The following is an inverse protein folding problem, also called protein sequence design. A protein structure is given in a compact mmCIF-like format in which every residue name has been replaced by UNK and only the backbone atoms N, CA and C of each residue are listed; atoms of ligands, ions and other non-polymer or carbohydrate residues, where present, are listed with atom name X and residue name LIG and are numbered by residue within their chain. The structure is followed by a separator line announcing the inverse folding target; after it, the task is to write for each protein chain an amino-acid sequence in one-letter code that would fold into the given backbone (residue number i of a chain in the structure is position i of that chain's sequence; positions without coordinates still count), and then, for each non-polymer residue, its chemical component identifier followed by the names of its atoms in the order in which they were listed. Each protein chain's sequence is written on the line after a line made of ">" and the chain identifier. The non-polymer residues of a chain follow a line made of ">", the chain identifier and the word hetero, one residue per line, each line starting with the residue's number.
data_IF_562314347279
#
_entry.id   IF_562314347279
#
_cell.length_a   1.000
_cell.length_b   1.000
_cell.length_c   1.000
_cell.angle_alpha   90.00
_cell.angle_beta   90.00
_cell.angle_gamma   90.00
#
_symmetry.space_group_name_H-M   'P 1'
#
loop_
_entity.id
_entity.type
_entity.pdbx_description
1 polymer ?
#
# COMPACT_ATOMS: atom_id res chain seq x y z
N UNK A 1 -6.06 -3.71 5.32
CA UNK A 1 -4.14 -4.06 5.76
C UNK A 1 -3.63 -2.28 5.57
N UNK A 2 -2.93 -2.28 6.32
CA UNK A 2 -1.78 -0.95 6.23
C UNK A 2 -0.07 -1.27 6.21
N UNK A 3 0.00 -0.82 5.34
CA UNK A 3 1.64 -0.66 5.13
C UNK A 3 2.24 0.48 4.89
N UNK A 4 3.74 0.71 5.74
CA UNK A 4 4.51 1.63 5.80
C UNK A 4 5.67 1.42 4.84
N UNK A 5 6.28 2.23 4.14
CA UNK A 5 7.81 2.14 3.84
C UNK A 5 8.44 3.12 3.85
N UNK A 6 9.69 3.14 3.45
CA UNK A 6 10.80 4.62 2.81
C UNK A 6 10.48 4.54 1.25
N UNK A 7 10.52 5.83 0.60
CA UNK A 7 11.19 5.53 -0.29
C UNK A 7 12.39 6.50 -1.18
N UNK A 8 12.85 6.06 -1.88
CA UNK A 8 14.17 7.41 -2.26
C UNK A 8 13.13 8.60 -3.40
N UNK A 9 12.42 7.87 -4.27
CA UNK A 9 11.43 9.08 -4.85
C UNK A 9 10.00 8.80 -5.03
N UNK A 10 9.29 9.58 -4.22
CA UNK A 10 8.12 9.63 -4.49
C UNK A 10 7.06 10.02 -6.03
N UNK A 11 8.08 10.65 -6.97
CA UNK A 11 7.42 10.46 -8.03
C UNK A 11 7.51 9.20 -8.71
N UNK A 12 8.58 8.67 -8.67
CA UNK A 12 8.85 7.54 -9.71
C UNK A 12 8.26 6.19 -9.18
N UNK A 13 7.99 6.25 -7.71
CA UNK A 13 7.28 5.16 -6.44
C UNK A 13 5.96 5.53 -7.13
N UNK A 14 5.33 6.70 -7.17
CA UNK A 14 4.12 6.75 -7.72
C UNK A 14 3.51 6.48 -8.98
N UNK A 15 4.78 6.22 -10.04
CA UNK A 15 4.27 5.88 -11.59
C UNK A 15 4.43 4.47 -11.62
N UNK A 16 5.51 3.82 -11.14
CA UNK A 16 5.53 2.65 -10.70
C UNK A 16 4.58 1.62 -9.99
N UNK A 17 3.65 2.13 -9.06
CA UNK A 17 2.80 1.78 -8.03
C UNK A 17 1.85 2.07 -8.80
N UNK A 18 1.23 2.91 -9.54
CA UNK A 18 -0.16 3.62 -10.49
C UNK A 18 0.18 2.32 -11.75
N UNK A 19 1.14 1.82 -12.25
CA UNK A 19 1.31 0.75 -13.47
C UNK A 19 0.26 -0.44 -13.08
N UNK A 20 0.86 -0.61 -11.34
CA UNK A 20 0.61 -1.87 -10.83
C UNK A 20 -0.96 -1.91 -10.26
N UNK A 21 -1.98 -1.28 -10.46
CA UNK A 21 -3.29 -1.62 -10.01
C UNK A 21 -4.35 -2.46 -10.44
N UNK A 22 -3.64 -3.18 -11.66
CA UNK A 22 -4.85 -4.43 -11.97
C UNK A 22 -3.54 -5.60 -11.17
N UNK A 23 -3.03 -5.62 -10.85
CA UNK A 23 -2.41 -6.69 -10.06
C UNK A 23 -2.54 -6.98 -8.86
N UNK A 24 -2.89 -5.50 -8.51
CA UNK A 24 -3.34 -5.14 -6.95
C UNK A 24 -5.44 -5.57 -6.97
N UNK A 25 -5.47 -5.24 -7.92
CA UNK A 25 -6.93 -5.23 -8.13
C UNK A 25 -7.32 -6.80 -8.34
N UNK A 26 -6.77 -7.49 -8.88
CA UNK A 26 -6.51 -9.03 -9.18
C UNK A 26 -5.94 -9.76 -7.55
N UNK A 27 -5.74 -9.17 -6.91
CA UNK A 27 -5.68 -9.64 -5.75
C UNK A 27 -6.31 -9.41 -4.52
N UNK A 28 -7.45 -8.96 -4.65
CA UNK A 28 -8.24 -8.22 -4.02
C UNK A 28 -8.53 -7.03 -3.49
N UNK A 29 -7.24 -6.43 -3.75
CA UNK A 29 -6.65 -5.10 -3.29
C UNK A 29 -6.60 -4.02 -3.66
N UNK A 30 -8.10 -2.99 -2.49
CA UNK A 30 -8.13 -1.99 -2.89
C UNK A 30 -7.90 -0.81 -2.19
N UNK A 31 -6.94 -0.15 -2.92
CA UNK A 31 -6.51 1.27 -2.08
C UNK A 31 -7.56 2.26 -1.84
N UNK A 32 -7.14 2.92 -0.46
CA UNK A 32 -8.06 3.71 0.31
C UNK A 32 -7.93 4.78 0.62
N UNK A 33 -6.51 4.73 0.52
CA UNK A 33 -6.09 6.23 1.04
C UNK A 33 -4.26 5.80 0.49
N UNK A 34 -3.59 6.88 0.34
CA UNK A 34 -2.13 6.97 0.22
C UNK A 34 -1.38 8.44 1.01
N UNK A 35 -0.74 7.93 2.44
CA UNK A 35 -0.35 9.26 2.66
C UNK A 35 1.18 9.60 3.12
N UNK A 36 1.95 10.41 3.63
CA UNK A 36 3.06 11.04 3.60
C UNK A 36 3.11 11.41 5.06
N UNK A 37 4.25 11.11 5.17
CA UNK A 37 4.59 11.58 6.69
C UNK A 37 4.86 13.19 6.65
N UNK A 38 4.37 13.91 7.48
CA UNK A 38 4.26 14.96 7.36
C UNK A 38 6.24 15.48 7.62
N UNK A 39 6.81 15.03 8.30
CA UNK A 39 8.15 15.34 8.84
C UNK A 39 9.05 14.84 7.66
N UNK A 40 8.11 13.72 7.05
CA UNK A 40 9.54 12.79 6.09
C UNK A 40 8.41 12.47 4.75
N UNK A 41 8.70 13.09 3.71
CA UNK A 41 7.66 13.04 2.52
C UNK A 41 8.33 11.77 1.93
N UNK A 42 9.36 11.32 2.39
CA UNK A 42 9.98 9.69 2.08
C UNK A 42 9.40 8.32 2.29
N UNK A 43 8.52 9.00 3.53
CA UNK A 43 8.08 7.79 4.62
C UNK A 43 6.58 7.55 3.98
N UNK A 44 6.37 6.68 3.18
CA UNK A 44 4.79 6.52 2.83
C UNK A 44 4.17 5.71 3.90
N UNK A 45 2.43 6.17 3.81
CA UNK A 45 1.92 4.76 4.36
C UNK A 45 0.53 4.68 3.27
N UNK A 46 -0.03 3.55 3.37
CA UNK A 46 -0.84 3.09 2.81
C UNK A 46 -2.05 2.27 3.02
N UNK A 47 -3.48 2.62 3.04
CA UNK A 47 -4.24 1.78 3.94
C UNK A 47 -5.51 1.07 2.22
N UNK A 48 -5.16 -0.33 2.71
CA UNK A 48 -6.28 -0.77 1.72
C UNK A 48 -6.99 -1.89 2.33
N UNK A 49 -8.59 -1.79 1.24
CA UNK A 49 -9.30 -2.72 2.00
C UNK A 49 -8.92 -4.09 1.31
N UNK A 50 -9.03 -5.51 1.35
CA UNK A 50 -7.94 -6.58 1.03
C UNK A 50 -9.92 -6.95 1.33
N UNK A 51 -9.95 -8.18 0.43
CA UNK A 51 -10.69 -8.95 -0.10
C UNK A 51 -10.37 -10.48 1.28
N UNK A 52 -9.36 -10.73 1.23
CA UNK A 52 -8.39 -11.83 1.61
C UNK A 52 -7.41 -11.64 1.91
N UNK A 53 -7.23 -12.12 3.28
CA UNK A 53 -5.35 -11.93 3.88
C UNK A 53 -4.46 -12.85 3.54
N UNK A 54 -5.27 -13.87 3.14
CA UNK A 54 -3.96 -14.98 2.21
C UNK A 54 -4.11 -14.33 0.61
N UNK A 55 -4.81 -13.78 0.15
CA UNK A 55 -4.42 -13.15 -1.12
C UNK A 55 -3.13 -12.07 -1.03
N UNK A 56 -3.80 -11.35 -0.37
CA UNK A 56 -2.83 -9.86 0.18
C UNK A 56 -1.22 -10.26 0.16
N UNK A 57 -1.59 -11.73 1.59
CA UNK A 57 0.05 -11.75 1.60
C UNK A 57 0.48 -12.66 0.62
N UNK A 58 0.17 -13.70 -0.15
CA UNK A 58 0.57 -14.36 -1.66
C UNK A 58 0.85 -13.40 -2.61
N UNK A 59 0.08 -12.07 -2.66
CA UNK A 59 0.65 -10.93 -3.11
C UNK A 59 1.80 -10.17 -3.28
N UNK A 60 2.05 -10.10 -1.86
CA UNK A 60 3.29 -9.79 -1.29
C UNK A 60 4.50 -10.14 -0.99
N UNK A 61 4.31 -11.40 -1.11
CA UNK A 61 5.35 -12.29 -1.04
C UNK A 61 6.06 -12.99 -2.71
N UNK A 62 5.12 -12.55 -3.21
CA UNK A 62 5.41 -12.67 -4.78
C UNK A 62 7.11 -12.45 -4.90
N UNK A 63 7.85 -13.22 -5.82
CA UNK A 63 8.87 -12.70 -6.24
C UNK A 63 8.84 -11.43 -7.49
N UNK A 64 7.88 -11.31 -8.59
CA UNK A 64 7.54 -10.70 -9.33
C UNK A 64 7.30 -9.24 -8.57
N UNK A 65 6.61 -9.07 -7.06
CA UNK A 65 6.02 -8.16 -6.84
C UNK A 65 6.87 -7.00 -6.13
N UNK A 66 7.94 -8.31 -5.56
CA UNK A 66 9.01 -7.85 -4.60
C UNK A 66 10.12 -6.76 -5.46
N UNK A 67 9.96 -7.21 -6.85
CA UNK A 67 11.12 -6.87 -7.57
C UNK A 67 10.21 -5.92 -8.72
N UNK A 68 8.78 -5.58 -8.09
CA UNK A 68 8.74 -4.42 -8.12
C UNK A 68 8.55 -3.36 -7.30
N UNK A 69 9.06 -3.90 -6.66
CA UNK A 69 9.08 -2.53 -5.06
C UNK A 69 10.37 -2.21 -5.36
N UNK A 70 11.25 -2.75 -5.58
CA UNK A 70 12.42 -2.72 -5.64
C UNK A 70 13.07 -1.41 -6.88
N UNK A 71 11.98 -1.94 -7.90
CA UNK A 71 12.08 -0.91 -9.22
C UNK A 71 11.33 0.37 -8.80
N UNK A 72 10.48 0.57 -7.96
CA UNK A 72 9.74 1.72 -7.14
C UNK A 72 10.06 2.23 -6.22
N UNK A 73 11.75 1.73 -6.36
CA UNK A 73 12.50 2.87 -5.15
C UNK A 73 12.35 2.46 -3.84
N UNK A 74 11.56 1.72 -2.96
CA UNK A 74 10.98 0.96 -1.93
C UNK A 74 12.49 0.49 -0.88
N UNK A 75 12.98 0.59 -0.26
CA UNK A 75 13.99 1.06 0.82
C UNK A 75 13.83 0.23 1.92
N UNK A 76 14.50 -1.15 1.63
CA UNK A 76 13.85 -2.25 2.86
C UNK A 76 13.01 -2.85 3.10
N UNK A 77 12.18 -3.50 3.73
CA UNK A 77 11.14 -4.33 3.82
C UNK A 77 10.32 -3.72 4.17
N UNK A 78 8.97 -3.40 3.30
CA UNK A 78 7.64 -2.39 4.00
C UNK A 78 7.12 -2.90 4.94
N UNK A 79 6.98 -2.08 6.05
CA UNK A 79 5.86 -2.92 7.41
C UNK A 79 4.37 -3.02 6.69
N UNK A 80 4.49 -3.87 7.06
CA UNK A 80 2.95 -4.53 6.94
C UNK A 80 2.17 -5.00 7.99
N UNK A 81 0.96 -4.76 8.32
CA UNK A 81 -0.05 -4.91 9.25
C UNK A 81 -1.35 -5.19 9.07
N UNK A 82 -2.04 -5.97 9.29
CA UNK A 82 -3.38 -6.30 8.85
C UNK A 82 -4.66 -5.71 9.87
N UNK A 83 -5.48 -5.45 9.56
CA UNK A 83 -6.82 -4.86 10.63
C UNK A 83 -7.74 -4.82 10.59
N UNK A 84 -8.64 -5.43 11.41
CA UNK A 84 -9.68 -5.78 11.22
C UNK A 84 -10.72 -4.75 11.88
N UNK A 85 -11.89 -4.48 10.91
CA UNK A 85 -12.50 -3.43 11.19
C UNK A 85 -13.52 -3.47 12.34
N UNK A 86 -13.33 -2.72 13.21
CA UNK A 86 -14.27 -3.04 14.72
C UNK A 86 -15.08 -2.07 15.13
N UNK A 87 -15.38 -1.00 13.98
CA UNK A 87 -16.41 0.20 14.47
C UNK A 87 -15.91 1.16 13.34
N UNK A 88 -16.92 1.20 12.89
CA UNK A 88 -17.21 2.84 11.79
C UNK A 88 -17.98 3.62 11.80
N UNK A 89 -17.53 4.97 12.85
CA UNK A 89 -18.18 6.32 12.24
C UNK A 89 -18.70 6.82 10.79
N UNK A 90 -19.56 6.98 10.63
CA UNK A 90 -20.36 7.66 9.67
C UNK A 90 -20.04 9.27 9.36
N UNK A 91 -19.54 9.29 8.75
CA UNK A 91 -19.56 11.05 8.79
C UNK A 91 -19.54 11.94 7.76
N UNK A 92 -20.35 12.71 7.83
CA UNK A 92 -21.15 13.20 7.06
C UNK A 92 -20.91 14.35 6.53
N UNK A 93 -19.89 15.03 7.07
CA UNK A 93 -19.30 16.20 6.29
C UNK A 93 -18.76 16.21 7.46
N UNK A 94 -18.28 17.35 7.17
CA UNK A 94 -17.44 17.55 5.58
C UNK A 94 -16.16 16.24 5.92
N UNK A 95 -16.40 15.28 5.56
CA UNK A 95 -15.50 14.34 6.42
C UNK A 95 -14.33 14.69 5.01
#
# INVERSE_FOLDING_TARGET
>A
MFACAKIEDFAKWKSIYDEDVKLRDDAGMKERYIFTCTEDPKHIALLFAIDSIEKAKAFLESPEIRERMKKATIVGDPEIRFFHKVHETCCHEPC
#
